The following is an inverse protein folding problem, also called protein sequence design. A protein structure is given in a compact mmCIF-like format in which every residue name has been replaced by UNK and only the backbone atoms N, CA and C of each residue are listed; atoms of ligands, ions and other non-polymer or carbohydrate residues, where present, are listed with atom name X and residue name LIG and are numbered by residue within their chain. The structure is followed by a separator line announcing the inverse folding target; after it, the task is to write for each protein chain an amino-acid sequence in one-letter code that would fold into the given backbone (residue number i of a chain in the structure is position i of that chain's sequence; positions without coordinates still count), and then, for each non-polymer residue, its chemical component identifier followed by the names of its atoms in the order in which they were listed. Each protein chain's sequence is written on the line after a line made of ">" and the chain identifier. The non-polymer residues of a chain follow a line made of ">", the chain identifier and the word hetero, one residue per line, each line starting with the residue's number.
data_IF_553513729086
#
_entry.id   IF_553513729086
#
_cell.length_a   1.000
_cell.length_b   1.000
_cell.length_c   1.000
_cell.angle_alpha   90.00
_cell.angle_beta   90.00
_cell.angle_gamma   90.00
#
_symmetry.space_group_name_H-M   'P 1'
#
loop_
_entity.id
_entity.type
_entity.pdbx_description
1 polymer ?
#
# COMPACT_ATOMS: atom_id res chain seq x y z
N UNK A 1 -6.56 8.97 8.85
CA UNK A 1 -4.79 8.81 8.57
C UNK A 1 -4.07 9.81 9.44
N UNK A 2 -3.53 9.45 10.68
CA UNK A 2 -2.78 10.68 11.30
C UNK A 2 -1.72 10.90 10.19
N UNK A 3 -0.85 11.96 10.24
CA UNK A 3 0.29 12.32 9.59
C UNK A 3 1.60 11.57 9.92
N UNK A 4 1.70 11.60 11.33
CA UNK A 4 2.85 10.60 11.96
C UNK A 4 2.68 9.01 11.06
N UNK A 5 1.98 8.82 10.79
CA UNK A 5 1.32 7.47 9.63
C UNK A 5 2.05 7.93 7.94
N UNK A 6 1.81 9.21 7.98
CA UNK A 6 1.96 9.61 6.41
C UNK A 6 3.57 9.48 6.23
N UNK A 7 4.00 9.78 7.22
CA UNK A 7 5.44 10.43 7.39
C UNK A 7 6.43 9.04 7.36
N UNK A 8 5.79 8.00 8.07
CA UNK A 8 6.41 6.52 8.15
C UNK A 8 6.29 6.03 6.81
N UNK A 9 4.95 5.85 6.14
CA UNK A 9 4.58 5.56 4.75
C UNK A 9 5.67 6.33 3.20
N UNK A 10 5.70 7.59 3.74
CA UNK A 10 7.53 8.44 2.82
C UNK A 10 8.04 7.89 3.21
N UNK A 11 8.88 7.33 4.44
CA UNK A 11 9.77 6.60 4.68
C UNK A 11 10.04 5.51 3.96
N UNK A 12 9.00 4.59 4.27
CA UNK A 12 8.81 3.39 3.67
C UNK A 12 9.61 3.40 2.22
N UNK A 13 8.76 4.36 1.39
CA UNK A 13 8.74 4.57 -0.10
C UNK A 13 9.99 4.77 -0.57
N UNK A 14 10.58 6.02 0.25
CA UNK A 14 11.75 6.53 0.01
C UNK A 14 13.22 5.09 0.04
N UNK A 15 12.87 4.56 0.98
CA UNK A 15 13.77 3.01 1.63
C UNK A 15 13.82 2.18 0.52
N UNK A 16 13.13 2.15 -0.56
CA UNK A 16 11.88 1.24 -1.51
C UNK A 16 11.99 -0.34 -0.67
N UNK A 17 11.26 -0.08 0.39
CA UNK A 17 10.93 -1.22 1.49
C UNK A 17 9.95 -2.32 1.10
N UNK A 18 9.36 -1.91 -0.31
CA UNK A 18 8.19 -3.08 -0.45
C UNK A 18 8.97 -4.34 -0.33
N UNK A 19 9.81 -4.41 -0.88
CA UNK A 19 10.35 -6.35 -1.46
C UNK A 19 10.95 -7.02 -0.13
N UNK A 20 11.26 -6.08 1.30
CA UNK A 20 11.40 -6.35 2.52
C UNK A 20 10.53 -7.03 3.18
N UNK A 21 10.18 -8.49 3.78
CA UNK A 21 8.86 -8.89 3.63
C UNK A 21 9.07 -8.30 5.08
N UNK A 22 9.96 -8.08 5.98
CA UNK A 22 9.86 -7.74 7.43
C UNK A 22 9.40 -6.37 7.59
N UNK A 23 9.88 -5.28 6.61
CA UNK A 23 9.60 -3.91 6.79
C UNK A 23 8.28 -3.64 6.25
N UNK A 24 7.56 -4.49 4.73
CA UNK A 24 6.31 -4.31 4.74
C UNK A 24 5.24 -5.38 5.69
N UNK A 25 5.27 -6.06 6.31
CA UNK A 25 4.89 -6.47 7.46
C UNK A 25 4.83 -5.42 8.64
N UNK A 26 5.83 -4.98 8.86
CA UNK A 26 5.70 -3.95 9.88
C UNK A 26 4.84 -2.61 9.49
N UNK A 27 5.26 -2.84 8.15
CA UNK A 27 3.97 -1.38 7.69
C UNK A 27 2.43 -1.70 7.60
N UNK A 28 2.31 -2.90 7.02
CA UNK A 28 0.75 -3.64 6.95
C UNK A 28 0.28 -3.54 8.61
N UNK A 29 0.81 -4.27 9.64
CA UNK A 29 0.77 -4.08 10.69
C UNK A 29 0.62 -2.41 11.56
N UNK A 30 1.40 -1.74 11.43
CA UNK A 30 1.46 -0.16 11.76
C UNK A 30 -0.07 0.21 11.32
N UNK A 31 -0.48 0.20 9.91
CA UNK A 31 -1.50 0.52 9.58
C UNK A 31 -3.13 -0.04 9.36
N UNK A 32 -3.03 -1.34 10.07
CA UNK A 32 -3.78 -2.32 10.42
C UNK A 32 -4.46 -1.72 12.18
N UNK A 33 -3.38 -1.26 12.38
CA UNK A 33 -3.76 -0.49 14.23
C UNK A 33 -4.37 0.45 14.32
N UNK A 34 -4.65 1.12 13.17
CA UNK A 34 -4.90 2.59 13.11
C UNK A 34 -6.77 2.47 13.08
N UNK A 35 -7.91 3.43 13.71
CA UNK A 35 -8.76 3.57 13.50
C UNK A 35 -9.56 4.03 12.62
N UNK A 36 -8.82 4.60 11.63
CA UNK A 36 -9.53 5.35 10.28
C UNK A 36 -10.30 4.59 9.40
N UNK A 37 -10.95 5.35 8.52
CA UNK A 37 -11.76 3.86 7.71
C UNK A 37 -10.21 3.74 6.36
N UNK A 38 -9.56 4.55 6.13
CA UNK A 38 -8.18 4.44 5.04
C UNK A 38 -7.35 3.42 5.27
N UNK A 39 -6.77 3.19 6.46
CA UNK A 39 -5.14 2.85 6.59
C UNK A 39 -5.97 1.29 6.41
N UNK A 40 -6.83 0.89 6.90
CA UNK A 40 -7.01 -0.65 7.22
C UNK A 40 -7.27 -1.56 5.13
N UNK A 41 -7.62 -0.10 4.65
CA UNK A 41 -7.75 -0.91 3.25
C UNK A 41 -6.41 -0.22 2.49
N UNK A 42 -5.57 0.46 3.24
CA UNK A 42 -3.81 0.04 2.05
C UNK A 42 -3.14 -1.15 3.04
N UNK A 43 -3.62 -1.79 4.74
CA UNK A 43 -2.79 -2.47 5.12
C UNK A 43 -3.56 -3.60 4.55
N UNK A 44 -4.55 -4.29 3.94
CA UNK A 44 -5.09 -5.47 3.32
C UNK A 44 -4.20 -5.49 1.64
N UNK A 45 -4.62 -4.54 1.20
CA UNK A 45 -3.80 -4.03 -0.41
C UNK A 45 -2.40 -4.72 -0.16
N UNK A 46 -1.29 -4.08 0.65
CA UNK A 46 0.46 -3.95 0.90
C UNK A 46 0.23 -5.51 1.91
N UNK A 47 -0.38 -6.41 2.71
CA UNK A 47 -0.96 -7.89 3.21
C UNK A 47 -1.00 -8.51 1.76
N UNK A 48 -1.80 -8.06 0.52
CA UNK A 48 -1.93 -8.91 -0.34
C UNK A 48 -0.54 -9.80 -1.75
N UNK A 49 0.25 -7.84 -1.54
CA UNK A 49 2.05 -7.85 -1.80
C UNK A 49 2.68 -9.04 -0.79
N UNK A 50 2.58 -8.57 0.32
CA UNK A 50 3.57 -9.51 1.71
C UNK A 50 2.92 -11.09 1.05
N UNK A 51 1.75 -11.55 0.74
CA UNK A 51 1.04 -12.54 1.10
C UNK A 51 1.56 -13.42 -0.81
N UNK A 52 2.42 -12.43 -1.71
CA UNK A 52 2.38 -13.15 -2.70
C UNK A 52 4.05 -13.11 -2.64
N UNK A 53 5.01 -12.05 -2.05
CA UNK A 53 5.99 -12.01 -1.76
C UNK A 53 6.63 -13.82 -1.29
N UNK A 54 5.81 -13.97 -0.20
CA UNK A 54 5.77 -15.07 0.68
C UNK A 54 5.41 -16.34 0.18
N UNK A 55 4.93 -16.11 -1.10
CA UNK A 55 4.45 -17.38 -1.78
C UNK A 55 5.58 -18.15 -2.54
N UNK A 56 6.21 -17.54 -3.28
CA UNK A 56 7.10 -17.74 -4.67
C UNK A 56 8.01 -16.22 -5.13
N UNK A 57 9.36 -16.69 -5.51
CA UNK A 57 10.29 -15.42 -6.09
C UNK A 57 9.30 -14.74 -7.44
N UNK A 58 9.17 -13.62 -7.41
CA UNK A 58 8.79 -13.13 -8.31
C UNK A 58 9.61 -12.49 -9.46
N UNK A 59 8.70 -12.64 -11.02
CA UNK A 59 9.85 -12.15 -12.36
C UNK A 59 10.00 -10.59 -12.07
N UNK A 60 10.99 -9.99 -12.49
CA UNK A 60 11.75 -8.92 -12.21
C UNK A 60 10.31 -7.76 -13.02
N UNK A 61 9.91 -8.73 -14.42
CA UNK A 61 8.88 -7.84 -14.84
C UNK A 61 7.51 -7.71 -13.72
N UNK A 62 7.31 -8.69 -12.97
CA UNK A 62 6.13 -8.81 -12.19
C UNK A 62 6.25 -7.60 -11.24
N UNK A 63 7.85 -7.19 -10.67
CA UNK A 63 8.09 -6.47 -9.66
C UNK A 63 7.94 -5.45 -9.95
N UNK A 64 8.74 -4.29 -11.38
CA UNK A 64 8.48 -3.60 -11.88
C UNK A 64 6.90 -3.07 -11.94
N UNK A 65 6.15 -4.12 -12.62
CA UNK A 65 4.28 -3.67 -12.49
C UNK A 65 3.58 -3.71 -11.21
N UNK A 66 4.22 -4.19 -10.57
CA UNK A 66 3.76 -3.78 -8.33
C UNK A 66 4.03 -2.30 -7.92
N UNK A 67 5.47 -1.99 -8.53
CA UNK A 67 6.08 -0.78 -8.05
C UNK A 67 5.12 0.39 -8.99
N UNK A 68 4.89 0.04 -9.84
CA UNK A 68 4.40 1.41 -10.69
C UNK A 68 2.42 1.17 -10.36
N UNK A 69 2.06 0.20 -9.69
CA UNK A 69 0.98 0.82 -8.77
C UNK A 69 0.70 0.92 -7.50
N UNK A 70 1.75 0.37 -6.79
CA UNK A 70 2.04 0.76 -5.37
C UNK A 70 2.30 1.94 -5.01
N UNK A 71 3.28 2.00 -5.53
CA UNK A 71 4.03 3.90 -5.16
C UNK A 71 3.24 4.98 -5.65
N UNK A 72 3.04 5.15 -6.97
CA UNK A 72 2.00 6.00 -7.26
C UNK A 72 1.03 6.29 -6.32
N UNK A 73 0.52 5.30 -5.57
CA UNK A 73 -0.97 5.00 -5.52
C UNK A 73 -0.82 5.40 -4.19
N UNK A 74 -0.01 5.25 -3.27
CA UNK A 74 0.71 5.51 -1.86
C UNK A 74 0.93 7.19 -1.97
N UNK A 75 1.42 7.42 -2.86
CA UNK A 75 1.87 9.26 -3.09
C UNK A 75 0.61 9.78 -3.00
N UNK A 76 -0.25 9.39 -4.04
CA UNK A 76 -1.82 10.31 -4.20
C UNK A 76 -2.35 10.21 -2.95
N UNK A 77 -2.37 9.37 -2.22
CA UNK A 77 -3.28 9.15 -0.86
C UNK A 77 -2.50 10.10 0.12
N UNK A 78 -1.35 10.20 0.38
CA UNK A 78 -0.24 10.83 1.34
C UNK A 78 -0.97 12.23 1.25
N UNK A 79 0.04 12.65 -0.37
CA UNK A 79 -1.01 14.29 -1.00
C UNK A 79 -1.85 14.49 -0.93
N UNK A 80 -3.07 13.46 -0.62
CA UNK A 80 -4.28 13.71 -0.07
C UNK A 80 -4.91 14.23 1.21
N UNK A 81 -4.04 13.37 2.30
CA UNK A 81 -3.64 13.60 3.44
C UNK A 81 -3.02 15.04 4.10
N UNK A 82 -2.21 15.38 2.89
CA UNK A 82 -1.44 16.39 3.39
C UNK A 82 -1.95 17.55 2.83
N UNK A 83 -3.04 17.82 1.70
CA UNK A 83 -3.99 18.56 0.97
C UNK A 83 -5.32 19.11 1.99
N UNK A 84 -5.09 18.05 3.10
CA UNK A 84 -7.08 17.91 3.85
C UNK A 84 -7.96 17.37 3.24
N UNK A 85 -8.05 16.44 2.44
CA UNK A 85 -8.77 15.66 1.86
C UNK A 85 -9.93 15.54 2.40
N UNK A 86 -11.55 15.05 1.94
CA UNK A 86 -11.97 14.22 3.18
C UNK A 86 -11.86 12.80 2.66
N UNK A 87 -12.43 12.08 4.06
CA UNK A 87 -11.83 11.01 4.48
C UNK A 87 -12.37 9.79 3.31
N UNK A 88 -13.51 10.09 2.47
CA UNK A 88 -14.01 9.38 1.59
C UNK A 88 -13.73 9.60 0.27
N UNK A 89 -13.07 10.55 0.09
CA UNK A 89 -12.08 10.40 -1.27
C UNK A 89 -10.82 9.79 -0.95
N UNK A 90 -10.34 9.75 -0.04
CA UNK A 90 -8.60 9.05 0.78
C UNK A 90 -9.22 7.91 0.26
N UNK A 91 -10.74 7.28 1.15
CA UNK A 91 -10.88 5.41 1.06
C UNK A 91 -10.68 5.62 -0.91
N UNK A 92 -11.58 5.80 -1.52
CA UNK A 92 -11.56 6.02 -3.03
C UNK A 92 -10.39 5.85 -3.55
N UNK A 93 -9.73 6.51 -2.90
CA UNK A 93 -7.98 6.28 -3.90
C UNK A 93 -7.58 4.82 -3.05
N UNK A 94 -7.57 4.83 -1.94
CA UNK A 94 -6.51 3.47 -1.32
C UNK A 94 -7.63 2.56 -1.95
N UNK A 95 -9.06 2.43 -2.10
CA UNK A 95 -9.71 1.46 -2.42
C UNK A 95 -9.31 0.93 -4.29
N UNK A 96 -8.89 2.13 -4.99
CA UNK A 96 -8.11 1.94 -6.45
C UNK A 96 -6.59 1.21 -6.32
N UNK A 97 -6.37 1.08 -5.31
CA UNK A 97 -4.77 0.24 -5.39
C UNK A 97 -5.29 -1.39 -5.56
N UNK A 98 -6.20 -1.86 -4.95
CA UNK A 98 -6.69 -3.17 -4.87
C UNK A 98 -7.35 -3.61 -6.40
N UNK A 99 -7.86 -2.10 -6.88
CA UNK A 99 -8.53 -3.02 -8.37
C UNK A 99 -7.28 -2.99 -9.41
N UNK A 100 -5.58 -2.51 -9.25
CA UNK A 100 -4.95 -2.50 -10.10
C UNK A 100 -3.98 -3.93 -9.50
N UNK A 101 -4.13 -3.93 -8.32
CA UNK A 101 -3.50 -5.06 -8.11
C UNK A 101 -3.60 -6.91 -8.08
N UNK A 102 -5.09 -6.72 -8.12
CA UNK A 102 -5.69 -7.40 -7.96
C UNK A 102 -5.32 -8.77 -9.52
N UNK A 103 -5.20 -7.96 -10.76
CA UNK A 103 -4.58 -8.93 -11.97
C UNK A 103 -3.18 -9.39 -11.66
N UNK A 104 -2.22 -8.49 -11.00
CA UNK A 104 -1.01 -8.96 -10.69
C UNK A 104 -0.80 -9.81 -9.88
N UNK A 105 -1.37 -10.24 -8.71
CA UNK A 105 -1.15 -11.13 -7.48
C UNK A 105 -2.02 -11.93 -7.85
N UNK A 106 -2.26 -12.44 -8.71
CA UNK A 106 -3.52 -13.58 -8.93
C UNK A 106 -4.46 -13.83 -8.75
N UNK A 107 -5.19 -12.91 -7.89
CA UNK A 107 -6.72 -12.95 -7.56
C UNK A 107 -8.08 -12.99 -8.05
N UNK A 108 -8.34 -13.97 -7.96
CA UNK A 108 -9.64 -14.55 -8.57
C UNK A 108 -10.74 -13.25 -8.81
N UNK A 109 -11.46 -12.88 -9.35
CA UNK A 109 -12.63 -11.69 -9.19
C UNK A 109 -13.31 -12.13 -8.67
#
# INVERSE_FOLDING_TARGET
>A
MRREVVDELEAFIATESLWDAEALAAMVSRLGGEEDSVSPVLAANLAAVLGRIRRAPLSVRLTADVEGVVYPRLWKVMEGVWDGLPETELRTRASGLGQRLAPLLGGSA
#
